data_IF_228353073041
#
_entry.id   IF_228353073041
#
_cell.length_a   1.000
_cell.length_b   1.000
_cell.length_c   1.000
_cell.angle_alpha   90.00
_cell.angle_beta   90.00
_cell.angle_gamma   90.00
#
_symmetry.space_group_name_H-M   'P 1'
#
loop_
_entity.id
_entity.type
_entity.pdbx_description
1 polymer ?
#
# COMPACT_ATOMS: atom_id res chain seq x y z
N UNK A 1 -7.45 0.43 -4.21
CA UNK A 1 -6.80 -0.70 -4.37
C UNK A 1 -5.98 -0.98 -3.34
N UNK A 2 -5.93 -2.54 -3.10
CA UNK A 2 -5.20 -2.88 -2.00
C UNK A 2 -3.78 -2.82 -2.24
N UNK A 3 -2.84 -2.20 -1.16
CA UNK A 3 -1.86 -2.88 -0.85
C UNK A 3 -1.31 -3.88 -0.23
N UNK A 4 -0.18 -4.72 -0.73
CA UNK A 4 0.37 -5.58 -0.02
C UNK A 4 1.61 -5.32 0.01
N UNK A 5 2.87 -6.15 0.96
CA UNK A 5 4.33 -6.52 1.41
C UNK A 5 4.41 -6.57 2.75
N UNK A 6 6.02 -6.18 2.65
CA UNK A 6 6.66 -7.18 3.87
C UNK A 6 6.96 -5.59 4.45
N UNK A 7 6.87 -5.55 5.94
CA UNK A 7 7.56 -5.32 6.86
C UNK A 7 8.46 -5.35 7.72
N UNK A 8 9.75 -5.26 7.20
CA UNK A 8 11.09 -5.89 8.36
C UNK A 8 11.29 -4.83 9.48
N UNK A 9 10.76 -5.63 10.60
CA UNK A 9 11.06 -4.41 11.93
C UNK A 9 12.51 -4.90 12.78
N UNK A 10 12.72 -4.24 13.23
CA UNK A 10 13.71 -4.25 14.19
C UNK A 10 12.87 -3.49 15.75
N UNK A 11 12.83 -3.89 16.75
CA UNK A 11 11.98 -3.72 17.74
C UNK A 11 13.06 -3.19 19.10
N UNK A 12 12.83 -2.05 19.80
CA UNK A 12 13.26 -1.60 21.16
C UNK A 12 12.24 -2.27 22.21
N UNK A 13 12.35 -3.28 22.77
CA UNK A 13 11.54 -3.69 23.63
C UNK A 13 11.77 -2.83 24.46
N UNK A 14 12.67 -2.46 25.14
CA UNK A 14 12.52 -1.28 26.67
C UNK A 14 11.59 -0.48 26.59
N UNK A 15 11.61 0.41 24.81
CA UNK A 15 10.94 1.62 24.75
C UNK A 15 9.92 1.24 24.18
N UNK A 16 9.39 0.17 23.80
CA UNK A 16 8.40 -0.44 23.12
C UNK A 16 7.69 -0.04 21.62
N UNK A 17 9.02 0.97 21.13
CA UNK A 17 8.87 1.31 19.47
C UNK A 17 9.83 -0.01 18.52
N UNK A 18 9.90 0.56 17.45
CA UNK A 18 10.45 0.07 16.69
C UNK A 18 10.38 0.62 15.19
N UNK A 19 11.40 0.75 14.44
CA UNK A 19 11.97 0.78 13.25
C UNK A 19 11.95 -0.40 11.93
N UNK A 20 11.18 0.26 10.87
CA UNK A 20 11.86 -1.10 10.28
C UNK A 20 11.54 -0.59 8.24
N UNK A 21 11.60 -1.38 7.93
CA UNK A 21 11.84 -1.24 6.16
C UNK A 21 10.75 -2.06 5.32
N UNK A 22 10.03 -0.85 4.73
CA UNK A 22 8.67 -2.08 4.08
C UNK A 22 8.74 -1.58 2.44
N UNK A 23 8.76 -2.79 2.27
CA UNK A 23 8.60 -3.12 1.19
C UNK A 23 7.18 -3.28 0.57
N UNK A 24 6.23 -2.59 -0.31
CA UNK A 24 5.55 -3.10 -1.23
C UNK A 24 5.24 -3.38 -2.74
N UNK A 25 4.44 -4.28 -2.48
CA UNK A 25 4.53 -4.92 -4.39
C UNK A 25 3.75 -3.64 -5.05
N UNK A 26 3.84 -3.92 -6.20
CA UNK A 26 2.80 -3.54 -7.31
C UNK A 26 1.67 -3.84 -7.22
N UNK A 27 0.48 -3.05 -6.86
CA UNK A 27 -0.83 -3.46 -7.26
C UNK A 27 -1.39 -3.11 -8.72
N UNK A 28 -2.22 -4.59 -9.08
CA UNK A 28 -2.65 -4.59 -10.07
C UNK A 28 -4.21 -4.71 -9.89
N UNK A 29 -4.76 -3.85 -10.82
CA UNK A 29 -6.24 -3.53 -11.21
C UNK A 29 -6.52 -4.24 -12.38
N UNK A 30 -7.64 -4.82 -12.50
CA UNK A 30 -7.90 -5.33 -13.90
C UNK A 30 -9.50 -5.30 -13.80
N UNK A 31 -10.36 -5.21 -14.72
CA UNK A 31 -11.70 -5.36 -15.30
C UNK A 31 -11.69 -6.54 -16.07
N UNK A 32 -12.66 -7.48 -16.12
CA UNK A 32 -12.84 -8.68 -17.48
C UNK A 32 -14.17 -8.45 -17.71
N UNK A 33 -15.13 -8.65 -18.79
CA UNK A 33 -15.98 -8.60 -19.20
C UNK A 33 -15.98 -9.59 -20.42
N UNK A 34 -16.69 -10.41 -20.26
CA UNK A 34 -17.66 -12.12 -21.16
C UNK A 34 -15.96 -12.19 -21.16
N UNK A 35 -14.96 -12.70 -20.23
CA UNK A 35 -14.15 -13.43 -20.10
C UNK A 35 -12.38 -12.69 -21.40
N UNK A 36 -13.20 -11.01 -22.01
CA UNK A 36 -12.17 -10.40 -22.19
C UNK A 36 -11.60 -9.70 -20.83
N UNK A 37 -9.95 -9.66 -21.29
CA UNK A 37 -9.87 -8.23 -20.10
C UNK A 37 -10.11 -6.55 -20.80
N UNK A 38 -11.05 -6.23 -20.42
CA UNK A 38 -11.36 -4.85 -21.06
C UNK A 38 -9.76 -3.54 -20.54
N UNK A 39 -9.98 -4.30 -19.26
CA UNK A 39 -8.96 -2.82 -18.52
C UNK A 39 -7.49 -3.74 -17.66
N UNK A 40 -6.28 -2.96 -17.63
CA UNK A 40 -5.78 -3.25 -16.73
C UNK A 40 -4.80 -1.86 -16.57
N UNK A 41 -4.53 -1.87 -14.68
CA UNK A 41 -3.57 -1.17 -14.76
C UNK A 41 -2.89 -1.29 -13.58
N UNK A 42 -0.99 -1.03 -13.95
CA UNK A 42 -0.09 -1.39 -12.74
C UNK A 42 0.14 -0.77 -11.98
N UNK A 43 -0.04 -0.31 -10.66
CA UNK A 43 -0.19 0.76 -9.55
C UNK A 43 1.40 0.17 -9.16
N UNK A 44 2.50 1.12 -9.11
CA UNK A 44 3.73 0.80 -8.16
C UNK A 44 3.39 1.71 -6.74
N UNK A 45 3.33 1.09 -6.13
CA UNK A 45 3.53 1.99 -4.33
C UNK A 45 5.04 2.00 -3.74
N UNK A 46 5.47 3.00 -3.49
CA UNK A 46 6.51 3.33 -2.53
C UNK A 46 5.97 4.09 -0.97
N UNK A 47 6.94 3.87 -0.44
CA UNK A 47 6.72 4.03 1.10
C UNK A 47 7.44 4.73 1.36
N UNK A 48 7.60 5.91 2.41
CA UNK A 48 8.67 6.33 2.62
C UNK A 48 9.54 5.55 3.79
N UNK A 49 10.81 5.40 4.15
CA UNK A 49 11.87 4.65 5.16
C UNK A 49 12.25 5.48 5.86
N UNK A 50 12.84 5.08 7.08
CA UNK A 50 12.37 3.78 7.35
C UNK A 50 11.00 4.05 8.15
N UNK A 51 10.34 2.92 8.56
CA UNK A 51 8.93 3.13 8.71
C UNK A 51 8.89 2.59 10.65
N UNK A 52 8.43 4.09 11.45
CA UNK A 52 8.44 3.89 12.82
C UNK A 52 6.62 3.74 13.63
N UNK A 53 6.58 2.91 14.38
CA UNK A 53 5.80 2.71 15.33
C UNK A 53 5.87 2.31 16.34
N UNK A 54 4.62 2.08 17.55
CA UNK A 54 5.19 1.30 18.80
C UNK A 54 3.90 0.53 19.07
N UNK A 55 3.94 0.15 20.73
CA UNK A 55 2.75 -0.68 21.09
C UNK A 55 1.76 0.14 21.74
N UNK A 56 0.25 -0.03 20.99
CA UNK A 56 -0.46 0.38 21.78
C UNK A 56 -1.29 -0.08 23.61
N UNK A 57 -2.01 0.47 24.58
CA UNK A 57 -2.08 0.10 25.17
C UNK A 57 -2.67 -0.88 25.19
N UNK A 58 -3.23 -1.65 24.25
CA UNK A 58 -3.94 -2.93 23.87
C UNK A 58 -3.33 -4.25 23.90
N UNK A 59 -1.49 -3.57 23.79
CA UNK A 59 -0.43 -4.64 23.72
C UNK A 59 -0.52 -4.86 22.12
N UNK A 60 -1.17 -3.79 20.89
CA UNK A 60 -1.18 -3.87 19.36
C UNK A 60 -0.35 -3.22 18.72
N UNK A 61 0.68 -3.83 17.77
CA UNK A 61 1.93 -2.97 17.40
C UNK A 61 0.71 -2.00 16.16
N UNK A 62 1.32 -1.01 16.16
CA UNK A 62 0.92 0.27 15.51
C UNK A 62 1.92 1.29 14.56
N UNK A 63 1.02 1.01 13.43
CA UNK A 63 2.48 2.26 12.61
C UNK A 63 1.41 2.82 12.09
N UNK A 64 1.96 4.17 11.72
CA UNK A 64 1.66 5.42 10.43
C UNK A 64 3.05 5.20 9.32
N UNK A 65 2.40 4.75 8.25
CA UNK A 65 3.04 5.08 6.97
C UNK A 65 2.64 5.62 5.79
N UNK A 66 3.62 6.70 5.12
CA UNK A 66 3.44 7.60 4.26
C UNK A 66 3.70 6.71 2.70
N UNK A 67 2.55 6.95 2.39
CA UNK A 67 2.90 6.25 0.54
C UNK A 67 2.68 7.11 -0.22
N UNK A 68 3.47 7.09 -1.41
CA UNK A 68 3.05 7.74 -2.72
C UNK A 68 2.79 6.69 -4.14
N UNK A 69 1.94 6.82 -4.90
CA UNK A 69 1.62 5.64 -5.56
C UNK A 69 1.62 6.66 -7.34
N UNK A 70 2.06 5.75 -7.61
CA UNK A 70 2.77 6.06 -9.72
C UNK A 70 1.78 4.84 -10.45
N UNK A 71 0.89 5.47 -11.56
CA UNK A 71 0.74 4.46 -12.48
C UNK A 71 1.67 3.89 -13.52
N UNK A 72 2.64 2.88 -13.17
CA UNK A 72 2.77 2.52 -14.18
C UNK A 72 2.79 2.28 -15.63
N UNK A 73 1.51 1.34 -15.89
CA UNK A 73 1.36 1.33 -17.01
C UNK A 73 -0.14 1.12 -16.85
N UNK A 74 -0.77 1.66 -18.00
CA UNK A 74 -2.61 1.46 -18.42
C UNK A 74 -2.30 0.79 -19.75
N UNK A 75 -3.44 -0.51 -19.96
CA UNK A 75 -3.92 -0.82 -21.30
C UNK A 75 -5.35 -1.12 -21.03
N UNK A 76 -5.74 -0.49 -22.40
CA UNK A 76 -7.44 -0.81 -22.09
C UNK A 76 -7.98 -1.41 -23.79
N UNK A 77 -8.73 -2.64 -23.39
CA UNK A 77 -8.58 -3.87 -25.05
C UNK A 77 -7.84 -3.65 -25.14
N UNK A 78 -6.42 -4.65 -24.78
CA UNK A 78 -5.47 -4.96 -26.14
C UNK A 78 -4.66 -3.18 -25.91
N UNK A 79 -4.85 -2.22 -26.14
CA UNK A 79 -4.17 -1.03 -26.25
C UNK A 79 -3.50 -0.45 -25.04
N UNK A 80 -2.00 -0.10 -25.03
CA UNK A 80 -1.50 0.77 -23.82
C UNK A 80 -1.87 2.20 -23.89
N UNK A 81 -2.52 2.43 -23.05
CA UNK A 81 -2.61 3.94 -23.09
C UNK A 81 -1.85 4.82 -22.63
N UNK A 82 -1.11 4.08 -20.97
CA UNK A 82 0.21 4.57 -20.64
C UNK A 82 1.22 3.80 -20.12
N UNK A 83 2.17 4.40 -20.76
CA UNK A 83 3.75 3.58 -19.83
C UNK A 83 4.36 4.74 -19.32
N UNK A 84 5.45 4.33 -18.47
CA UNK A 84 6.28 5.13 -17.87
C UNK A 84 6.18 5.90 -16.54
N UNK A 85 5.11 5.75 -15.46
CA UNK A 85 5.21 6.51 -14.56
C UNK A 85 4.27 7.64 -14.25
N UNK A 86 4.04 8.68 -15.49
CA UNK A 86 3.49 9.71 -15.84
C UNK A 86 2.37 10.36 -14.76
N UNK A 87 1.53 9.31 -14.26
CA UNK A 87 0.41 9.62 -13.42
C UNK A 87 0.68 8.91 -11.93
N UNK A 88 1.04 10.17 -11.15
CA UNK A 88 0.96 10.10 -10.20
C UNK A 88 0.13 10.64 -8.91
N UNK A 89 0.07 10.01 -7.88
CA UNK A 89 -1.30 10.80 -6.68
C UNK A 89 -0.67 12.04 -6.64
N UNK A 90 -1.88 12.84 -5.99
CA UNK A 90 -1.28 14.56 -6.08
C UNK A 90 -0.93 15.23 -4.84
N UNK A 91 -0.91 14.47 -3.98
CA UNK A 91 -0.42 14.08 -2.29
C UNK A 91 0.19 12.69 -2.04
N UNK A 92 0.77 12.57 -0.69
CA UNK A 92 1.29 11.67 -0.21
C UNK A 92 -0.05 10.74 0.44
N UNK A 93 -0.30 9.63 0.73
CA UNK A 93 -0.81 9.24 1.02
C UNK A 93 -0.85 8.12 2.81
N UNK A 94 -1.09 8.42 3.98
CA UNK A 94 -1.18 7.73 5.22
C UNK A 94 -1.80 6.81 5.06
N UNK A 95 -1.25 5.73 5.35
CA UNK A 95 -1.51 4.53 5.59
C UNK A 95 -1.80 4.20 7.07
N UNK A 96 -2.59 4.05 8.00
CA UNK A 96 -2.19 3.14 9.59
C UNK A 96 -2.36 2.01 9.18
N UNK A 97 -1.45 1.22 10.10
CA UNK A 97 -1.29 -0.05 10.20
C UNK A 97 -1.63 -0.77 11.58
N UNK A 98 -2.26 -1.76 11.84
CA UNK A 98 -1.93 -2.22 13.26
C UNK A 98 -2.24 -3.80 13.06
N UNK A 99 -1.72 -4.56 14.14
CA UNK A 99 -1.24 -5.86 14.39
C UNK A 99 -2.85 -6.02 15.09
N UNK A 100 -3.40 -7.44 14.99
CA UNK A 100 -4.60 -8.15 15.79
C UNK A 100 -4.30 -7.77 17.27
N UNK A 101 -5.30 -7.77 18.53
CA UNK A 101 -5.03 -8.31 19.65
C UNK A 101 -3.92 -9.56 19.78
N UNK A 102 -3.14 -9.69 20.91
CA UNK A 102 -2.55 -11.05 21.39
C UNK A 102 -1.18 -11.22 20.45
N UNK A 103 -0.65 -9.71 20.13
CA UNK A 103 0.59 -10.10 18.98
C UNK A 103 1.59 -10.32 19.89
N UNK A 104 2.05 -10.71 18.77
CA UNK A 104 4.03 -11.68 19.73
C UNK A 104 5.04 -11.16 18.05
N UNK A 105 5.80 -10.20 18.53
CA UNK A 105 7.14 -9.77 18.09
C UNK A 105 7.95 -10.77 17.35
N UNK A 106 7.90 -11.75 18.09
CA UNK A 106 9.20 -13.08 18.27
C UNK A 106 8.57 -13.98 16.46
N UNK A 107 7.11 -13.82 16.57
CA UNK A 107 6.72 -15.08 15.64
C UNK A 107 6.31 -14.03 14.02
N UNK A 108 6.30 -12.85 14.24
CA UNK A 108 5.75 -12.03 13.27
C UNK A 108 3.90 -11.85 13.17
N UNK A 109 4.02 -11.41 12.44
CA UNK A 109 2.14 -10.96 12.32
C UNK A 109 1.19 -10.20 11.09
N UNK A 110 0.05 -10.74 10.79
CA UNK A 110 -0.25 -9.25 9.68
C UNK A 110 -0.86 -8.21 10.19
N UNK A 111 -0.39 -7.07 9.72
CA UNK A 111 -0.54 -5.51 9.87
C UNK A 111 -1.57 -5.65 8.79
N UNK A 112 -2.42 -5.05 9.63
CA UNK A 112 -4.23 -4.42 8.49
C UNK A 112 -4.12 -2.91 8.75
N UNK A 113 -4.63 -2.54 7.68
CA UNK A 113 -5.22 -0.97 7.53
C UNK A 113 -6.15 -1.03 6.81
N UNK A 114 -6.74 0.71 7.24
CA UNK A 114 -7.67 1.28 6.04
C UNK A 114 -6.69 2.23 5.45
N UNK A 115 -6.99 2.96 4.72
CA UNK A 115 -6.71 4.30 3.71
C UNK A 115 -7.51 4.54 2.85
N UNK A 116 -7.01 6.53 2.78
CA UNK A 116 -7.25 6.97 2.13
C UNK A 116 -6.58 7.56 0.85
N UNK A 117 -7.11 7.07 -0.01
CA UNK A 117 -6.11 7.05 -1.29
C UNK A 117 -6.10 8.82 -2.40
N UNK A 118 -5.28 9.00 -2.36
CA UNK A 118 -5.57 10.67 -2.78
C UNK A 118 -5.59 10.30 -4.19
N UNK A 119 -6.16 11.76 -4.64
CA UNK A 119 -6.66 11.58 -6.72
C UNK A 119 -5.60 11.51 -7.48
N UNK A 120 -5.34 10.84 -8.37
CA UNK A 120 -4.15 10.43 -9.32
C UNK A 120 -4.20 12.18 -10.07
N UNK A 121 -2.67 12.99 -10.28
CA UNK A 121 -2.57 13.89 -11.13
C UNK A 121 -1.49 13.50 -12.18
N UNK A 122 -1.53 14.44 -13.28
CA UNK A 122 -0.30 14.27 -14.14
C UNK A 122 -0.70 13.80 -15.26
N UNK A 123 -1.94 13.50 -16.51
CA UNK A 123 -2.52 12.96 -17.61
C UNK A 123 -4.30 13.49 -17.33
N UNK A 124 -3.91 14.83 -18.05
CA UNK A 124 -5.48 15.10 -17.55
C UNK A 124 -6.73 14.82 -18.48
N UNK A 125 -7.06 13.69 -19.13
CA UNK A 125 -7.62 12.98 -20.19
C UNK A 125 -7.96 11.81 -19.70
N UNK A 126 -6.99 10.86 -18.81
CA UNK A 126 -6.87 9.42 -18.63
C UNK A 126 -7.20 9.79 -16.78
N UNK A 127 -6.46 10.91 -16.12
CA UNK A 127 -7.17 10.85 -15.57
C UNK A 127 -8.19 10.51 -14.55
N UNK A 128 -9.25 11.19 -14.56
CA UNK A 128 -11.03 10.90 -13.82
C UNK A 128 -10.84 9.18 -13.76
N UNK A 129 -10.56 8.40 -15.56
CA UNK A 129 -10.72 7.21 -15.54
C UNK A 129 -10.18 6.51 -14.71
N UNK A 130 -8.69 6.59 -14.46
CA UNK A 130 -7.54 5.54 -13.38
C UNK A 130 -7.82 6.13 -12.05
N UNK A 131 -8.71 7.17 -11.94
CA UNK A 131 -9.04 8.02 -10.15
C UNK A 131 -10.47 7.20 -9.93
N UNK A 132 -11.37 7.01 -10.77
CA UNK A 132 -12.61 5.54 -10.86
C UNK A 132 -12.60 4.69 -10.37
N UNK A 133 -11.21 4.03 -11.25
CA UNK A 133 -11.35 2.54 -11.25
C UNK A 133 -9.99 2.45 -9.82
N UNK A 134 -9.06 2.90 -9.66
CA UNK A 134 -8.76 2.86 -7.98
C UNK A 134 -8.97 2.88 -7.20
N UNK A 135 -10.07 4.09 -7.36
CA UNK A 135 -11.55 4.20 -6.04
C UNK A 135 -12.22 3.08 -5.63
N UNK A 136 -11.47 1.74 -4.98
CA UNK A 136 -12.38 1.05 -5.08
C UNK A 136 -12.94 0.99 -3.90
N UNK A 137 -14.28 0.45 -3.39
CA UNK A 137 -14.70 0.39 -1.91
C UNK A 137 -14.11 -0.09 -0.62
N UNK A 138 -13.46 0.24 0.17
CA UNK A 138 -12.43 0.16 0.95
C UNK A 138 -11.53 -0.58 0.70
N UNK A 139 -10.24 0.29 0.76
CA UNK A 139 -8.70 0.23 0.57
C UNK A 139 -8.09 -0.51 1.58
N UNK A 140 -7.57 -1.80 1.31
CA UNK A 140 -7.28 -2.70 2.65
C UNK A 140 -5.57 -2.55 2.51
N UNK A 141 -5.10 -1.65 3.16
CA UNK A 141 -3.39 -2.56 3.46
C UNK A 141 -3.21 -3.92 4.57
N UNK A 142 -2.76 -5.07 3.37
CA UNK A 142 -2.57 -5.78 4.00
C UNK A 142 -0.59 -5.89 4.15
N UNK A 143 -0.66 -5.84 5.57
CA UNK A 143 1.49 -6.21 5.37
C UNK A 143 1.61 -7.30 6.23
N UNK A 144 2.37 -8.15 5.56
CA UNK A 144 3.47 -9.34 6.50
C UNK A 144 4.32 -8.83 7.43
N UNK A 145 4.35 -8.72 8.64
CA UNK A 145 5.69 -8.68 9.39
C UNK A 145 6.53 -9.49 9.65
N UNK A 146 7.93 -9.27 9.01
CA UNK A 146 8.78 -9.91 9.84
C UNK A 146 10.00 -9.67 10.42
N UNK A 147 9.96 -9.99 11.71
CA UNK A 147 10.84 -9.67 13.17
C UNK A 147 12.54 -10.06 12.61
N UNK A 148 13.79 -9.03 12.06
CA UNK A 148 14.59 -9.12 12.49
C UNK A 148 15.18 -9.45 14.25
N UNK A 149 15.14 -10.69 14.59
CA UNK A 149 15.99 -10.30 15.96
C UNK A 149 17.82 -10.28 15.94
N UNK A 150 18.21 -9.47 16.77
CA UNK A 150 19.23 -8.75 17.16
C UNK A 150 19.57 -9.48 18.10
#
# INVERSE_FOLDING_TARGET
MPLNGSLTVRADLDSGLFTGDLVLHPSTISRTLLGARIFRATVQVMAESPVTGGVDDEGRMVAAVTVDAVIAAVRAAGRTLISGGSCRTATHAVVPLSSRPGFNLERGSRLAGRYHRPPFTGRGWITPLVSLMAASPGNAAVIDLIPLMS
#
